data_IF_414969710635
#
_entry.id   IF_414969710635
#
_cell.length_a   1.000
_cell.length_b   1.000
_cell.length_c   1.000
_cell.angle_alpha   90.00
_cell.angle_beta   90.00
_cell.angle_gamma   90.00
#
_symmetry.space_group_name_H-M   'P 1'
#
loop_
_entity.id
_entity.type
_entity.pdbx_description
1 polymer ?
#
# COMPACT_ATOMS: atom_id res chain seq x y z
N UNK A 1 -11.01 8.08 43.69
CA UNK A 1 -11.69 7.58 41.96
C UNK A 1 -10.59 8.05 41.04
N UNK A 2 -9.68 7.65 39.92
CA UNK A 2 -9.05 8.17 39.12
C UNK A 2 -9.73 7.56 37.85
N UNK A 3 -9.57 9.10 37.34
CA UNK A 3 -10.73 9.11 35.75
C UNK A 3 -10.02 9.24 35.06
N UNK A 4 -9.66 7.91 34.01
CA UNK A 4 -8.80 7.76 33.04
C UNK A 4 -9.30 8.54 31.97
N UNK A 5 -8.61 9.91 31.29
CA UNK A 5 -8.89 10.23 30.53
C UNK A 5 -8.93 9.57 29.31
N UNK A 6 -9.98 9.60 28.38
CA UNK A 6 -9.77 9.14 26.58
C UNK A 6 -9.42 9.75 26.38
N UNK A 7 -8.72 8.86 25.13
CA UNK A 7 -7.39 9.45 24.42
C UNK A 7 -7.99 9.72 23.12
N UNK A 8 -8.67 11.29 23.11
CA UNK A 8 -9.35 11.74 21.73
C UNK A 8 -7.82 12.40 21.06
N UNK A 9 -7.87 12.28 19.71
CA UNK A 9 -6.89 11.85 18.67
C UNK A 9 -6.51 13.64 18.56
N UNK A 10 -5.35 13.77 17.86
CA UNK A 10 -4.84 15.17 17.90
C UNK A 10 -5.92 16.42 17.40
N UNK A 11 -5.92 17.34 18.22
CA UNK A 11 -7.01 18.66 17.89
C UNK A 11 -6.56 19.32 16.98
N UNK A 12 -6.90 19.13 15.24
CA UNK A 12 -6.32 20.14 14.24
C UNK A 12 -6.37 21.75 14.74
N UNK A 13 -5.07 22.23 14.48
CA UNK A 13 -4.88 23.61 14.83
C UNK A 13 -5.94 24.27 13.40
N UNK A 14 -6.21 26.05 13.48
CA UNK A 14 -6.90 26.67 12.85
C UNK A 14 -6.79 26.25 11.71
N UNK A 15 -5.89 26.20 11.33
CA UNK A 15 -5.02 25.94 9.73
C UNK A 15 -5.25 24.87 9.15
N UNK A 16 -5.35 23.73 9.92
CA UNK A 16 -5.25 22.47 9.49
C UNK A 16 -6.73 22.13 9.26
N UNK A 17 -8.19 22.71 9.72
CA UNK A 17 -9.81 22.74 9.52
C UNK A 17 -9.96 23.04 8.24
N UNK A 18 -10.96 22.04 7.84
CA UNK A 18 -11.46 22.45 6.53
C UNK A 18 -12.65 23.32 6.46
N UNK A 19 -12.44 24.33 6.34
CA UNK A 19 -13.17 25.62 6.49
C UNK A 19 -13.73 26.32 4.79
N UNK A 20 -13.30 25.80 4.20
CA UNK A 20 -13.77 26.30 2.50
C UNK A 20 -14.41 25.02 1.90
N UNK A 21 -15.61 25.72 1.32
CA UNK A 21 -16.96 24.85 0.83
C UNK A 21 -16.64 25.17 -0.93
N UNK A 22 -16.57 24.32 -1.56
CA UNK A 22 -16.47 23.94 -3.12
C UNK A 22 -18.07 23.55 -3.67
N UNK A 23 -18.60 24.31 -4.16
CA UNK A 23 -19.91 23.43 -5.01
C UNK A 23 -19.94 24.03 -6.49
N UNK A 24 -20.01 22.84 -6.97
CA UNK A 24 -19.85 22.11 -8.57
C UNK A 24 -21.30 21.64 -8.99
N UNK A 25 -21.77 22.13 -9.92
CA UNK A 25 -22.84 21.38 -10.74
C UNK A 25 -22.66 20.08 -11.72
N UNK A 26 -23.25 19.89 -11.85
CA UNK A 26 -23.43 18.27 -12.77
C UNK A 26 -24.71 18.10 -13.19
N UNK A 27 -24.04 17.45 -14.67
CA UNK A 27 -25.08 16.69 -15.27
C UNK A 27 -25.87 15.73 -15.25
N UNK A 28 -26.71 14.80 -15.13
CA UNK A 28 -27.02 13.26 -15.29
C UNK A 28 -26.23 12.25 -15.48
N UNK A 29 -25.42 12.46 -16.66
CA UNK A 29 -24.65 11.92 -17.21
C UNK A 29 -23.39 11.51 -16.09
N UNK A 30 -22.71 12.66 -15.67
CA UNK A 30 -21.43 13.33 -14.96
C UNK A 30 -21.58 12.58 -13.32
N UNK A 31 -22.85 12.50 -12.96
CA UNK A 31 -23.19 12.07 -11.79
C UNK A 31 -22.96 11.08 -11.04
N UNK A 32 -23.70 9.75 -12.62
CA UNK A 32 -23.43 8.54 -12.65
C UNK A 32 -21.98 8.05 -12.63
N UNK A 33 -21.59 8.99 -13.85
CA UNK A 33 -20.16 8.66 -13.52
C UNK A 33 -19.31 8.88 -12.16
N UNK A 34 -19.39 9.86 -11.63
CA UNK A 34 -19.13 10.22 -10.02
C UNK A 34 -19.53 8.91 -8.94
N UNK A 35 -20.74 8.81 -9.18
CA UNK A 35 -21.24 7.80 -8.33
C UNK A 35 -20.75 5.96 -8.28
N UNK A 36 -20.57 6.06 -9.85
CA UNK A 36 -19.49 5.08 -10.31
C UNK A 36 -18.45 4.93 -9.73
N UNK A 37 -17.80 5.74 -10.09
CA UNK A 37 -16.16 5.92 -9.66
C UNK A 37 -15.65 6.16 -8.35
N UNK A 38 -16.25 6.25 -7.77
CA UNK A 38 -16.46 6.69 -6.31
C UNK A 38 -16.33 5.92 -5.42
N UNK A 39 -17.36 4.37 -5.75
CA UNK A 39 -17.18 3.28 -4.99
C UNK A 39 -17.86 3.75 -3.50
N UNK A 40 -17.60 3.26 -1.98
CA UNK A 40 -18.59 3.25 -1.11
C UNK A 40 -17.95 4.60 -0.62
N UNK A 41 -17.12 5.70 -1.10
CA UNK A 41 -16.86 6.96 -0.14
C UNK A 41 -17.91 7.62 -0.48
N UNK A 42 -17.84 8.88 0.47
CA UNK A 42 -19.34 10.28 0.04
C UNK A 42 -18.64 11.26 -0.88
N UNK A 43 -19.48 11.61 -1.45
CA UNK A 43 -18.73 12.61 -3.47
C UNK A 43 -17.91 13.58 -2.90
N UNK A 44 -18.08 14.33 -1.22
CA UNK A 44 -16.81 15.67 -1.11
C UNK A 44 -15.82 14.58 -0.71
N UNK A 45 -15.82 13.35 0.24
CA UNK A 45 -14.31 12.85 0.06
C UNK A 45 -14.14 12.41 -0.98
N UNK A 46 -14.51 11.96 -1.99
CA UNK A 46 -13.35 11.02 -3.06
C UNK A 46 -13.03 12.14 -3.84
N UNK A 47 -14.01 13.39 -4.22
CA UNK A 47 -13.92 14.39 -4.94
C UNK A 47 -12.12 14.98 -4.78
N UNK A 48 -12.39 15.36 -3.05
CA UNK A 48 -11.24 15.66 -2.55
C UNK A 48 -9.92 14.50 -2.89
N UNK A 49 -10.22 13.28 -2.55
CA UNK A 49 -9.17 12.78 -3.05
C UNK A 49 -8.41 12.45 -4.44
N UNK A 50 -9.18 12.58 -5.53
CA UNK A 50 -8.69 12.94 -6.85
C UNK A 50 -8.18 14.06 -6.87
N UNK A 51 -8.75 15.28 -6.66
CA UNK A 51 -8.00 16.42 -6.70
C UNK A 51 -6.24 16.39 -5.66
N UNK A 52 -6.53 15.97 -5.11
CA UNK A 52 -5.19 15.59 -3.80
C UNK A 52 -4.07 14.67 -4.34
N UNK A 53 -4.70 14.10 -5.54
CA UNK A 53 -4.09 12.45 -6.23
C UNK A 53 -3.82 11.39 -5.13
N UNK A 54 -4.37 11.86 -4.00
CA UNK A 54 -4.42 10.67 -3.19
C UNK A 54 -5.49 9.58 -2.97
N UNK A 55 -6.00 9.44 -4.25
CA UNK A 55 -6.79 7.94 -4.39
C UNK A 55 -6.23 6.89 -3.52
N UNK A 56 -6.53 5.78 -2.40
CA UNK A 56 -6.44 4.89 -2.13
C UNK A 56 -6.14 3.72 -3.96
N UNK A 57 -4.78 3.72 -4.09
CA UNK A 57 -4.60 2.83 -5.36
C UNK A 57 -5.21 1.66 -4.47
N UNK A 58 -5.75 0.75 -5.31
CA UNK A 58 -7.09 -0.42 -5.13
C UNK A 58 -6.21 -1.31 -5.59
N UNK A 59 -5.57 -1.69 -3.91
CA UNK A 59 -4.61 -2.81 -4.25
C UNK A 59 -5.17 -3.98 -5.16
N UNK A 60 -4.62 -4.59 -5.96
CA UNK A 60 -4.78 -5.63 -6.89
C UNK A 60 -5.05 -6.82 -5.85
N UNK A 61 -6.17 -7.65 -6.16
CA UNK A 61 -6.03 -9.15 -5.29
C UNK A 61 -5.04 -10.34 -5.77
N UNK A 62 -4.00 -10.15 -6.48
CA UNK A 62 -2.69 -10.80 -6.67
C UNK A 62 -1.84 -10.15 -5.43
N UNK A 63 -1.53 -8.98 -5.09
CA UNK A 63 -0.70 -8.45 -4.27
C UNK A 63 -1.00 -8.87 -2.72
N UNK A 64 -2.15 -8.94 -2.24
CA UNK A 64 -2.85 -9.38 -1.52
C UNK A 64 -2.24 -10.72 -1.24
N UNK A 65 -2.38 -11.46 -2.04
CA UNK A 65 -2.31 -13.18 -1.57
C UNK A 65 -0.29 -13.18 -1.60
N UNK A 66 0.56 -12.81 -2.48
CA UNK A 66 1.41 -12.86 -2.42
C UNK A 66 1.84 -11.65 -1.45
N UNK A 67 1.73 -11.05 -1.00
CA UNK A 67 2.01 -10.17 0.39
C UNK A 67 1.62 -11.13 1.61
N UNK A 68 1.23 -11.88 1.18
CA UNK A 68 0.67 -12.84 2.47
C UNK A 68 1.54 -14.12 2.84
N UNK A 69 1.96 -14.28 1.60
CA UNK A 69 3.33 -15.49 1.25
C UNK A 69 4.36 -14.86 2.19
N UNK A 70 4.67 -13.72 1.01
CA UNK A 70 6.15 -12.88 2.13
C UNK A 70 6.33 -12.67 3.38
N UNK A 71 4.94 -12.35 3.83
CA UNK A 71 4.37 -12.29 5.49
C UNK A 71 4.70 -13.22 6.38
N UNK A 72 4.16 -14.64 5.70
CA UNK A 72 4.48 -16.05 5.89
C UNK A 72 6.50 -16.70 6.09
N UNK A 73 6.94 -16.27 5.33
CA UNK A 73 7.84 -16.17 4.76
C UNK A 73 8.84 -15.39 6.40
N UNK A 74 8.67 -14.51 6.15
CA UNK A 74 9.34 -13.70 7.05
C UNK A 74 9.04 -13.84 8.82
N UNK A 75 7.90 -14.69 8.88
CA UNK A 75 7.63 -15.09 10.33
C UNK A 75 8.87 -16.41 10.28
N UNK A 76 8.64 -17.35 9.33
CA UNK A 76 9.65 -18.26 9.33
C UNK A 76 11.37 -18.09 9.36
N UNK A 77 11.44 -16.71 8.88
CA UNK A 77 12.74 -16.30 9.38
C UNK A 77 13.28 -15.97 10.62
N UNK A 78 11.96 -15.16 11.17
CA UNK A 78 12.23 -14.48 12.43
C UNK A 78 12.12 -15.90 13.60
N UNK A 79 11.09 -16.82 13.48
CA UNK A 79 11.54 -18.19 14.11
C UNK A 79 12.69 -18.75 14.27
N UNK A 80 13.63 -19.03 12.77
CA UNK A 80 14.42 -19.61 12.81
C UNK A 80 15.95 -18.63 13.35
N UNK A 81 15.55 -17.18 13.63
CA UNK A 81 16.62 -16.47 13.83
C UNK A 81 16.32 -16.88 15.42
N UNK A 82 15.27 -16.42 16.33
CA UNK A 82 14.72 -16.80 17.86
C UNK A 82 15.62 -18.08 17.74
N UNK A 83 15.60 -19.04 17.00
CA UNK A 83 16.15 -20.88 17.17
C UNK A 83 17.90 -20.45 17.83
N UNK A 84 18.20 -20.20 16.73
CA UNK A 84 19.84 -19.60 16.61
C UNK A 84 20.10 -18.71 17.97
N UNK A 85 19.24 -17.93 18.38
CA UNK A 85 19.77 -16.78 19.39
C UNK A 85 20.12 -17.92 20.33
N UNK A 86 18.59 -18.73 20.81
CA UNK A 86 18.50 -19.87 22.25
C UNK A 86 19.59 -21.21 21.87
N UNK A 87 20.74 -20.89 21.37
CA UNK A 87 21.90 -22.03 21.53
C UNK A 87 22.10 -23.09 21.05
N UNK A 88 21.56 -23.17 19.53
CA UNK A 88 21.73 -24.68 18.74
C UNK A 88 22.71 -24.19 18.27
N UNK A 89 23.19 -25.15 17.92
CA UNK A 89 24.56 -25.61 17.23
C UNK A 89 24.04 -25.91 15.42
N UNK A 90 23.68 -24.91 14.90
CA UNK A 90 23.39 -25.15 13.27
C UNK A 90 24.82 -24.36 12.55
N UNK A 91 24.44 -25.01 11.42
CA UNK A 91 25.20 -25.03 10.01
C UNK A 91 25.08 -23.68 9.38
N UNK A 92 25.78 -22.27 9.90
CA UNK A 92 25.56 -20.88 10.10
C UNK A 92 25.68 -20.87 8.26
N UNK A 93 27.04 -21.77 7.45
CA UNK A 93 27.47 -21.37 6.27
C UNK A 93 26.07 -21.70 5.22
N UNK A 94 25.18 -22.78 5.25
CA UNK A 94 24.03 -22.97 4.83
C UNK A 94 23.22 -22.28 4.88
N UNK A 95 22.77 -21.58 6.39
CA UNK A 95 21.75 -21.03 6.19
C UNK A 95 21.97 -19.25 5.22
N UNK A 96 23.38 -18.96 5.70
CA UNK A 96 23.60 -18.06 5.01
C UNK A 96 23.62 -18.12 3.55
N UNK A 97 23.96 -19.11 2.97
CA UNK A 97 23.83 -19.48 1.24
C UNK A 97 22.17 -19.40 1.12
N UNK A 98 21.49 -19.70 1.61
CA UNK A 98 19.80 -20.26 1.17
C UNK A 98 19.00 -18.72 1.60
N UNK A 99 20.01 -17.74 2.86
CA UNK A 99 19.71 -16.39 2.55
C UNK A 99 19.68 -15.72 1.40
N UNK A 100 21.13 -15.55 1.33
CA UNK A 100 21.39 -15.34 -0.52
C UNK A 100 20.99 -15.25 -1.29
N UNK A 101 20.63 -16.82 -1.21
CA UNK A 101 19.85 -16.89 -2.90
C UNK A 101 18.22 -16.67 -2.89
N UNK A 102 17.70 -16.35 -1.37
CA UNK A 102 16.56 -16.08 -1.34
C UNK A 102 16.49 -14.44 -1.67
N UNK A 103 17.23 -14.05 -1.46
CA UNK A 103 17.58 -12.48 -1.41
C UNK A 103 17.49 -12.12 -3.10
N UNK A 104 18.42 -13.08 -3.91
CA UNK A 104 18.81 -12.69 -5.65
C UNK A 104 17.70 -13.46 -6.33
N UNK A 105 16.81 -14.24 -5.61
CA UNK A 105 15.12 -14.71 -6.64
C UNK A 105 14.54 -13.20 -6.28
N UNK A 106 14.32 -12.79 -5.16
CA UNK A 106 13.27 -11.58 -5.12
C UNK A 106 14.10 -10.67 -5.81
N UNK A 107 15.37 -10.01 -5.76
CA UNK A 107 15.74 -8.84 -6.49
C UNK A 107 15.18 -8.88 -8.09
N UNK A 108 15.71 -10.03 -8.51
CA UNK A 108 15.89 -10.48 -9.76
C UNK A 108 14.25 -10.31 -10.68
N UNK A 109 13.46 -11.36 -9.70
CA UNK A 109 11.70 -10.73 -10.04
C UNK A 109 11.47 -10.08 -9.75
N UNK A 110 12.12 -8.63 -9.26
CA UNK A 110 11.41 -7.10 -9.17
C UNK A 110 12.08 -6.73 -10.80
N UNK A 111 13.57 -7.07 -11.03
CA UNK A 111 13.94 -6.21 -11.99
C UNK A 111 13.70 -6.55 -13.16
N UNK A 112 12.61 -7.90 -13.38
CA UNK A 112 12.11 -8.72 -14.56
C UNK A 112 10.50 -7.63 -14.21
N UNK A 113 10.15 -7.61 -13.24
CA UNK A 113 9.00 -6.76 -13.29
C UNK A 113 9.05 -5.44 -13.77
N UNK A 114 10.10 -4.82 -13.76
CA UNK A 114 10.07 -3.41 -13.78
C UNK A 114 10.36 -3.06 -15.45
N UNK A 115 11.20 -4.13 -16.03
CA UNK A 115 11.51 -3.94 -17.39
C UNK A 115 10.03 -4.13 -18.16
N UNK A 116 8.99 -5.27 -17.63
CA UNK A 116 7.61 -5.17 -18.13
C UNK A 116 6.95 -3.77 -17.94
N UNK A 117 7.40 -3.15 -16.86
CA UNK A 117 5.90 -1.98 -16.62
C UNK A 117 6.40 -0.68 -17.70
N UNK A 118 7.85 -0.46 -17.99
CA UNK A 118 8.64 0.25 -18.80
C UNK A 118 7.90 0.40 -20.39
N UNK A 119 7.73 -1.01 -20.97
CA UNK A 119 7.03 -1.08 -22.14
C UNK A 119 5.36 -0.66 -22.19
N UNK A 120 4.56 -0.79 -20.82
CA UNK A 120 3.55 -0.44 -20.98
C UNK A 120 3.32 1.33 -20.97
N UNK A 121 4.54 2.09 -20.71
CA UNK A 121 4.16 3.71 -20.23
C UNK A 121 4.43 4.58 -21.77
N UNK A 122 5.17 3.52 -22.68
CA UNK A 122 5.58 4.53 -24.04
C UNK A 122 4.38 3.85 -24.53
N UNK A 123 3.57 3.45 -24.70
CA UNK A 123 2.46 3.41 -25.58
C UNK A 123 1.29 4.80 -25.49
N UNK A 124 1.40 5.47 -24.28
CA UNK A 124 0.81 6.73 -23.81
C UNK A 124 0.73 7.91 -24.63
N UNK A 125 2.18 8.35 -24.75
CA UNK A 125 2.68 9.82 -25.30
C UNK A 125 2.47 9.65 -27.10
N UNK A 126 2.43 8.96 -27.42
CA UNK A 126 2.26 9.11 -29.59
C UNK A 126 1.01 9.36 -29.42
N UNK A 127 0.05 9.43 -28.39
CA UNK A 127 -1.48 9.38 -28.80
C UNK A 127 -2.10 10.43 -28.89
N UNK A 128 -1.57 12.01 -28.56
CA UNK A 128 -2.01 13.71 -28.47
C UNK A 128 -1.87 14.37 -29.86
#
# INVERSE_FOLDING_TARGET
>A
MEVKAKRYGRLFSRGEKRTHCVSVRLNASELKLLDMKRGALQRGAWMRLVVLQTTPKVIPSLNIDHGLELARIGININQISHRLNSSVEVDFEHITNLLQELRSRLISGIDLLVALDDEDNEACEEGL
#
